data_IF_327000476973
#
_entry.id   IF_327000476973
#
_cell.length_a   1.000
_cell.length_b   1.000
_cell.length_c   1.000
_cell.angle_alpha   90.00
_cell.angle_beta   90.00
_cell.angle_gamma   90.00
#
_symmetry.space_group_name_H-M   'P 1'
#
loop_
_entity.id
_entity.type
_entity.pdbx_description
1 polymer ?
#
# COMPACT_ATOMS: atom_id res chain seq x y z
N UNK A 1 -9.42 4.64 -6.93
CA UNK A 1 -8.96 3.11 -7.52
C UNK A 1 -7.86 3.36 -8.64
N UNK A 2 -7.14 2.52 -8.04
CA UNK A 2 -5.76 2.69 -9.22
C UNK A 2 -6.46 2.42 -10.76
N UNK A 3 -6.08 3.66 -12.00
CA UNK A 3 -6.75 3.30 -13.08
C UNK A 3 -5.23 4.26 -13.98
N UNK A 4 -5.03 3.31 -14.49
CA UNK A 4 -4.11 3.16 -15.43
C UNK A 4 -3.29 1.81 -15.47
N UNK A 5 -3.17 1.40 -16.46
CA UNK A 5 -2.31 -0.22 -16.45
C UNK A 5 -0.91 -0.29 -15.90
N UNK A 6 0.04 0.90 -16.24
CA UNK A 6 1.14 0.93 -16.06
C UNK A 6 1.20 1.12 -13.93
N UNK A 7 0.43 2.42 -13.99
CA UNK A 7 0.58 2.00 -12.15
C UNK A 7 0.24 0.91 -11.30
N UNK A 8 -1.03 0.21 -12.00
CA UNK A 8 -1.72 -1.06 -11.53
C UNK A 8 -0.40 -2.26 -11.75
N UNK A 9 0.09 -2.41 -12.78
CA UNK A 9 1.72 -3.19 -12.82
C UNK A 9 2.63 -3.00 -11.90
N UNK A 10 2.87 -1.55 -11.69
CA UNK A 10 4.11 -1.52 -10.49
C UNK A 10 3.63 -2.04 -9.32
N UNK A 11 2.26 -1.47 -8.91
CA UNK A 11 1.96 -2.04 -7.35
C UNK A 11 1.65 -3.26 -7.34
N UNK A 12 1.15 -3.71 -8.24
CA UNK A 12 1.25 -5.17 -7.99
C UNK A 12 2.77 -6.31 -7.97
N UNK A 13 3.20 -5.75 -8.69
CA UNK A 13 4.79 -6.14 -8.68
C UNK A 13 5.83 -5.56 -7.21
N UNK A 14 5.37 -4.73 -6.68
CA UNK A 14 5.56 -4.12 -5.30
C UNK A 14 4.73 -5.42 -4.48
N UNK A 15 3.74 -5.53 -4.53
CA UNK A 15 2.59 -6.10 -3.77
C UNK A 15 3.09 -7.78 -3.58
N UNK A 16 3.29 -8.00 -4.73
CA UNK A 16 3.93 -9.65 -4.84
C UNK A 16 5.24 -10.02 -4.60
N UNK A 17 6.64 -8.69 -4.66
CA UNK A 17 7.68 -8.64 -3.48
C UNK A 17 7.44 -8.75 -2.30
N UNK A 18 6.39 -7.75 -1.98
CA UNK A 18 6.16 -7.76 -0.36
C UNK A 18 5.84 -8.81 0.12
N UNK A 19 4.64 -9.32 -0.12
CA UNK A 19 3.98 -10.88 0.11
C UNK A 19 4.03 -12.37 -0.89
N UNK A 20 5.51 -12.56 -1.00
CA UNK A 20 5.72 -13.60 -1.55
C UNK A 20 4.61 -14.87 -2.02
N UNK A 21 3.77 -15.68 -0.72
CA UNK A 21 2.76 -16.38 -0.84
C UNK A 21 1.67 -15.66 -1.64
N UNK A 22 1.29 -14.42 -1.73
CA UNK A 22 0.72 -14.01 -3.18
C UNK A 22 0.70 -14.62 -4.58
N UNK A 23 1.82 -15.08 -4.45
CA UNK A 23 2.08 -15.73 -5.72
C UNK A 23 0.82 -16.78 -6.51
N UNK A 24 0.61 -17.66 -5.11
CA UNK A 24 -0.08 -18.77 -5.80
C UNK A 24 -2.00 -18.20 -5.52
N UNK A 25 -2.33 -16.96 -5.29
CA UNK A 25 -3.72 -16.00 -5.69
C UNK A 25 -3.59 -15.32 -6.77
N UNK A 26 -2.34 -14.65 -7.61
CA UNK A 26 -2.00 -14.69 -8.87
C UNK A 26 -2.33 -15.70 -9.82
N UNK A 27 -4.16 -15.57 -10.41
CA UNK A 27 -4.60 -16.86 -11.24
C UNK A 27 -3.72 -16.80 -12.32
N UNK A 28 -3.05 -17.55 -12.72
CA UNK A 28 -2.45 -17.99 -14.24
C UNK A 28 -3.53 -17.98 -14.85
N UNK A 29 -3.78 -16.94 -16.33
CA UNK A 29 -4.57 -16.76 -17.23
C UNK A 29 -5.96 -16.50 -16.94
N UNK A 30 -6.22 -15.60 -16.01
CA UNK A 30 -7.95 -15.44 -16.23
C UNK A 30 -7.82 -13.69 -16.49
N UNK A 31 -8.87 -13.56 -17.21
CA UNK A 31 -8.65 -12.22 -18.14
C UNK A 31 -8.68 -10.98 -16.86
N UNK A 32 -8.86 -11.60 -15.57
CA UNK A 32 -8.91 -10.51 -14.54
C UNK A 32 -7.78 -10.90 -13.56
N UNK A 33 -6.77 -10.23 -13.74
CA UNK A 33 -5.63 -10.84 -13.39
C UNK A 33 -5.55 -10.98 -11.24
N UNK A 34 -6.73 -10.44 -11.27
CA UNK A 34 -6.60 -10.07 -9.79
C UNK A 34 -7.87 -10.81 -9.58
N UNK A 35 -8.75 -11.39 -10.27
CA UNK A 35 -10.17 -11.92 -9.35
C UNK A 35 -10.92 -11.09 -8.81
N UNK A 36 -11.49 -10.16 -8.95
CA UNK A 36 -11.81 -8.93 -8.40
C UNK A 36 -11.31 -8.37 -7.05
N UNK A 37 -10.05 -8.38 -6.81
CA UNK A 37 -9.28 -7.14 -5.83
C UNK A 37 -9.08 -6.24 -6.55
N UNK A 38 -9.35 -4.93 -5.34
CA UNK A 38 -9.19 -3.66 -6.30
C UNK A 38 -8.13 -3.10 -5.12
N UNK A 39 -7.42 -2.55 -6.23
CA UNK A 39 -5.85 -1.82 -5.83
C UNK A 39 -6.67 -0.20 -5.53
N UNK A 40 -6.63 0.40 -4.20
CA UNK A 40 -6.65 1.74 -3.94
C UNK A 40 -5.49 2.33 -2.98
N UNK A 41 -5.31 3.87 -3.68
CA UNK A 41 -4.42 4.68 -3.20
C UNK A 41 -4.88 5.37 -2.00
N UNK A 42 -4.17 5.02 -0.72
CA UNK A 42 -4.53 5.90 0.37
C UNK A 42 -3.61 6.76 0.77
N UNK A 43 -4.19 8.13 0.67
CA UNK A 43 -3.06 9.48 0.51
C UNK A 43 -3.31 10.00 2.61
N UNK A 44 -2.63 9.42 2.95
CA UNK A 44 -2.92 10.04 4.47
C UNK A 44 -2.68 11.83 4.72
N UNK A 45 -3.80 12.16 5.53
CA UNK A 45 -3.65 14.01 5.79
C UNK A 45 -2.48 13.37 7.18
N UNK A 46 -2.95 12.69 7.98
CA UNK A 46 -2.48 13.20 9.69
C UNK A 46 -2.01 11.81 9.92
N UNK A 47 -1.01 10.99 10.52
CA UNK A 47 -0.18 10.70 11.09
C UNK A 47 -0.31 10.05 12.29
N UNK A 48 -0.52 9.30 13.07
CA UNK A 48 -0.21 9.23 14.48
C UNK A 48 0.99 8.35 14.73
N UNK A 49 2.58 8.74 15.44
CA UNK A 49 3.41 8.08 15.77
C UNK A 49 3.44 7.72 16.66
N UNK A 50 3.58 6.22 16.95
CA UNK A 50 3.60 5.46 18.36
C UNK A 50 5.70 5.61 18.71
N UNK A 51 5.90 6.08 19.48
CA UNK A 51 7.27 5.93 19.76
C UNK A 51 7.91 5.43 20.77
N UNK A 52 7.97 4.22 21.16
CA UNK A 52 8.26 3.41 22.20
C UNK A 52 9.57 3.65 23.21
N UNK A 53 10.44 4.76 22.58
CA UNK A 53 12.14 5.18 22.58
C UNK A 53 11.43 6.33 24.21
N UNK A 54 10.13 6.96 23.89
CA UNK A 54 10.07 8.16 24.58
C UNK A 54 9.16 7.65 25.60
N UNK A 55 8.64 6.47 25.80
CA UNK A 55 7.63 5.55 27.11
C UNK A 55 6.53 4.74 26.53
N UNK A 56 5.54 4.38 27.46
CA UNK A 56 4.55 3.38 26.82
C UNK A 56 3.41 4.50 26.55
N UNK A 57 2.88 4.79 25.43
CA UNK A 57 2.13 5.13 24.55
C UNK A 57 2.59 6.62 24.86
N UNK A 58 3.41 6.77 24.23
CA UNK A 58 3.77 8.52 23.77
C UNK A 58 3.72 7.82 22.24
N UNK A 59 2.67 9.02 22.25
CA UNK A 59 1.90 9.04 20.93
C UNK A 59 2.08 10.84 20.02
N UNK A 60 2.76 10.63 19.11
CA UNK A 60 2.34 12.35 18.05
C UNK A 60 2.06 12.14 16.70
N UNK A 61 1.12 13.43 16.74
CA UNK A 61 0.59 13.71 15.56
C UNK A 61 0.86 14.30 14.40
N UNK A 62 1.35 13.83 12.98
CA UNK A 62 2.05 14.20 11.96
C UNK A 62 1.11 14.90 10.92
N UNK A 63 0.94 16.40 10.24
CA UNK A 63 0.55 16.47 9.76
C UNK A 63 0.98 16.02 7.87
N UNK A 64 0.72 14.93 7.24
CA UNK A 64 1.14 15.20 5.83
C UNK A 64 0.18 15.57 4.63
N UNK A 65 1.58 16.92 4.14
CA UNK A 65 1.08 17.43 2.77
C UNK A 65 1.08 16.00 1.55
N UNK A 66 0.52 16.54 0.82
CA UNK A 66 0.80 15.88 -0.86
C UNK A 66 1.91 15.48 -1.15
N UNK A 67 2.66 14.64 -1.26
CA UNK A 67 3.73 13.68 -1.98
C UNK A 67 4.90 14.01 -1.03
N UNK A 68 4.46 14.26 0.67
CA UNK A 68 5.64 14.02 1.80
C UNK A 68 5.65 12.70 1.84
N UNK A 69 5.09 11.40 1.72
CA UNK A 69 5.58 10.40 1.81
C UNK A 69 5.84 9.64 0.68
N UNK A 70 6.99 9.39 0.22
CA UNK A 70 7.43 9.02 -1.07
C UNK A 70 6.97 7.66 -1.33
N UNK A 71 6.44 6.74 -2.07
CA UNK A 71 6.41 5.76 -2.43
C UNK A 71 7.43 4.63 -2.49
#
# INVERSE_FOLDING_TARGET
>A
MLAGSGELERVTAAFVRKFPQLKAMVPGASPMPWGGIVFLRIAPRVISLLDYRLGFGHTELYDVAEGQLAP
#
